data_IF_373661312930
#
_entry.id   IF_373661312930
#
_cell.length_a   1.000
_cell.length_b   1.000
_cell.length_c   1.000
_cell.angle_alpha   90.00
_cell.angle_beta   90.00
_cell.angle_gamma   90.00
#
_symmetry.space_group_name_H-M   'P 1'
#
loop_
_entity.id
_entity.type
_entity.pdbx_description
1 polymer ?
#
# COMPACT_ATOMS: atom_id res chain seq x y z
N UNK A 1 7.63 -9.91 10.93
CA UNK A 1 6.82 -9.74 10.02
C UNK A 1 5.64 -9.00 10.34
N UNK A 2 5.73 -7.76 10.94
CA UNK A 2 4.34 -7.58 11.16
C UNK A 2 3.64 -7.04 9.97
N UNK A 3 2.36 -7.81 10.33
CA UNK A 3 1.40 -7.84 9.01
C UNK A 3 0.31 -6.99 9.06
N UNK A 4 0.56 -5.33 9.17
CA UNK A 4 -0.17 -4.99 8.74
C UNK A 4 -1.38 -4.21 8.00
N UNK A 5 -2.69 -4.23 8.11
CA UNK A 5 -3.40 -4.55 6.72
C UNK A 5 -4.55 -3.18 6.93
N UNK A 6 -4.47 -2.45 6.11
CA UNK A 6 -5.50 -1.16 5.77
C UNK A 6 -6.85 -1.81 5.00
N UNK A 7 -7.92 -1.68 5.72
CA UNK A 7 -9.02 -2.52 4.81
C UNK A 7 -9.51 -0.93 4.08
N UNK A 8 -9.94 -1.27 2.88
CA UNK A 8 -10.17 0.22 1.57
C UNK A 8 -11.63 -0.50 1.12
N UNK A 9 -12.41 -0.05 0.81
CA UNK A 9 -13.52 -0.25 -0.20
C UNK A 9 -13.46 0.51 -1.59
N UNK A 10 -13.14 0.18 -2.72
CA UNK A 10 -13.24 0.90 -4.10
C UNK A 10 -14.37 0.04 -5.21
N UNK A 11 -15.17 0.70 -5.93
CA UNK A 11 -15.92 0.60 -6.49
C UNK A 11 -17.00 -0.66 -5.71
N UNK A 12 -16.91 -0.50 -4.47
CA UNK A 12 -17.90 -1.29 -3.98
C UNK A 12 -17.33 -3.04 -3.29
N UNK A 13 -16.56 -2.97 -3.66
CA UNK A 13 -15.80 -4.09 -3.22
C UNK A 13 -14.67 -3.98 -1.88
N UNK A 14 -14.68 -5.11 -1.59
CA UNK A 14 -14.16 -5.28 0.34
C UNK A 14 -12.27 -5.75 -0.48
N UNK A 15 -11.21 -4.47 -0.10
CA UNK A 15 -10.40 -4.99 -0.43
C UNK A 15 -9.25 -4.60 0.73
N UNK A 16 -7.74 -5.27 0.81
CA UNK A 16 -6.80 -4.78 1.92
C UNK A 16 -5.76 -4.23 1.19
N UNK A 17 -5.52 -3.07 1.74
CA UNK A 17 -3.61 -3.10 1.84
C UNK A 17 -2.81 -3.58 2.85
N UNK A 18 -2.09 -4.27 2.16
CA UNK A 18 -0.86 -4.77 3.06
C UNK A 18 0.21 -4.56 2.64
N UNK A 19 1.39 -3.98 3.47
CA UNK A 19 2.50 -3.23 3.08
C UNK A 19 3.38 -4.92 3.66
N UNK A 20 4.16 -5.51 2.92
CA UNK A 20 5.12 -6.31 2.51
C UNK A 20 6.51 -5.63 2.38
N UNK A 21 6.72 -5.83 3.82
CA UNK A 21 8.24 -5.02 3.87
C UNK A 21 9.32 -5.24 2.71
N UNK A 22 9.67 -6.57 2.86
CA UNK A 22 10.39 -8.06 1.86
C UNK A 22 9.94 -7.01 0.34
N UNK A 23 8.77 -7.19 0.02
CA UNK A 23 8.34 -7.10 -1.46
C UNK A 23 8.83 -5.31 -1.83
N UNK A 24 8.83 -4.45 -0.78
CA UNK A 24 8.82 -3.17 -0.97
C UNK A 24 10.50 -2.62 -0.83
N UNK A 25 11.25 -3.44 -0.24
CA UNK A 25 12.79 -3.07 -0.16
C UNK A 25 13.00 -3.63 -1.80
N UNK A 26 12.49 -4.69 -2.46
CA UNK A 26 12.67 -4.86 -3.78
C UNK A 26 12.82 -4.04 -4.83
N UNK A 27 11.08 -3.43 -4.65
CA UNK A 27 10.57 -2.13 -5.73
C UNK A 27 11.67 -1.26 -5.09
N UNK A 28 12.16 -0.63 -3.78
CA UNK A 28 13.15 0.60 -3.78
C UNK A 28 14.54 0.56 -4.47
N UNK A 29 14.94 -0.98 -4.28
CA UNK A 29 16.14 -1.37 -5.21
C UNK A 29 16.00 -1.31 -6.97
N UNK A 30 14.67 -1.97 -6.76
CA UNK A 30 14.09 -1.60 -8.50
C UNK A 30 14.26 -0.34 -9.04
N UNK A 31 13.34 0.52 -8.52
CA UNK A 31 13.42 1.80 -8.73
C UNK A 31 14.22 2.71 -8.47
N UNK A 32 15.41 2.43 -8.06
CA UNK A 32 16.40 3.49 -7.61
C UNK A 32 16.27 4.12 -6.77
N UNK A 33 15.07 4.69 -6.16
CA UNK A 33 14.47 5.77 -5.77
C UNK A 33 13.49 5.24 -3.96
N UNK A 34 13.92 5.89 -2.82
CA UNK A 34 12.54 6.14 -1.66
C UNK A 34 11.70 6.13 -2.07
N UNK A 35 10.47 5.09 -1.20
CA UNK A 35 9.14 5.35 -1.35
C UNK A 35 8.31 6.77 -1.51
N UNK A 36 9.12 7.25 -0.58
CA UNK A 36 8.17 8.64 -0.77
C UNK A 36 8.68 9.66 -1.96
N UNK A 37 9.86 9.37 -2.45
CA UNK A 37 9.96 10.14 -4.02
C UNK A 37 9.14 9.38 -4.88
N UNK A 38 8.74 7.91 -5.21
CA UNK A 38 7.91 7.71 -5.85
C UNK A 38 6.53 8.36 -5.33
N UNK A 39 6.02 8.43 -4.35
CA UNK A 39 5.29 9.49 -4.02
C UNK A 39 4.72 10.53 -4.05
N UNK A 40 6.20 11.45 -4.24
CA UNK A 40 6.07 13.02 -4.72
C UNK A 40 6.44 13.09 -6.21
N UNK A 41 6.96 12.06 -6.64
CA UNK A 41 6.64 11.89 -8.41
C UNK A 41 5.10 12.15 -8.93
N UNK A 42 4.46 11.83 -8.10
CA UNK A 42 2.79 11.22 -8.51
C UNK A 42 2.21 12.47 -8.64
N UNK A 43 2.98 13.57 -7.98
CA UNK A 43 2.25 15.54 -8.14
C UNK A 43 3.07 15.58 -9.52
N UNK A 44 4.14 14.94 -10.72
CA UNK A 44 4.29 15.41 -11.44
C UNK A 44 3.50 14.81 -12.97
N UNK A 45 2.79 14.20 -12.27
CA UNK A 45 1.89 13.57 -13.34
C UNK A 45 2.25 11.65 -13.68
N UNK A 46 2.97 11.66 -13.15
CA UNK A 46 3.51 9.47 -13.36
C UNK A 46 2.57 9.23 -12.68
N UNK A 47 1.81 8.17 -13.08
CA UNK A 47 0.73 7.35 -12.11
C UNK A 47 1.55 6.02 -12.68
N UNK A 48 2.40 5.78 -13.06
CA UNK A 48 2.83 4.04 -13.46
C UNK A 48 3.65 3.62 -12.09
N UNK A 49 4.58 4.71 -11.51
CA UNK A 49 5.43 4.08 -10.09
C UNK A 49 4.23 3.73 -8.62
N UNK A 50 3.02 4.41 -9.21
CA UNK A 50 1.65 4.55 -8.01
C UNK A 50 1.11 3.41 -8.48
N UNK A 51 0.74 2.64 -9.36
CA UNK A 51 0.19 1.38 -10.14
C UNK A 51 0.78 0.81 -9.73
N UNK A 52 1.94 0.20 -9.40
CA UNK A 52 2.76 -0.85 -9.55
C UNK A 52 2.94 -0.51 -8.20
N UNK A 53 2.61 -0.27 -7.05
CA UNK A 53 2.97 0.00 -5.56
C UNK A 53 1.66 0.18 -5.09
N UNK A 54 0.51 0.39 -5.81
CA UNK A 54 -1.16 -0.12 -5.08
C UNK A 54 -1.00 -2.11 -5.65
N UNK A 55 -1.04 -2.36 -6.94
CA UNK A 55 -0.68 -3.56 -7.38
C UNK A 55 -0.13 -4.34 -6.75
N UNK A 56 0.94 -4.43 -5.94
CA UNK A 56 1.54 -5.23 -5.08
C UNK A 56 1.18 -5.13 -3.47
N UNK A 57 0.40 -3.62 -3.54
CA UNK A 57 -0.01 -3.85 -1.55
C UNK A 57 -1.79 -4.30 -1.58
N UNK A 58 -2.10 -4.26 -2.74
CA UNK A 58 -3.74 -4.28 -2.81
C UNK A 58 -4.09 -5.84 -2.52
N UNK A 59 -4.99 -6.18 -1.90
CA UNK A 59 -5.13 -7.63 -1.50
C UNK A 59 -6.81 -7.75 -1.90
N UNK A 60 -7.33 -8.58 -2.94
CA UNK A 60 -8.74 -9.03 -2.44
C UNK A 60 -8.78 -10.23 -1.96
N UNK A 61 -9.22 -10.80 -1.00
CA UNK A 61 -9.59 -12.10 -0.72
C UNK A 61 -8.43 -13.01 -0.19
N UNK A 62 -7.20 -12.33 0.30
CA UNK A 62 -5.77 -12.57 0.87
C UNK A 62 -5.03 -12.19 -0.39
N UNK A 63 -5.47 -12.37 -1.73
CA UNK A 63 -4.21 -13.16 -3.12
C UNK A 63 -4.23 -11.32 -3.20
N UNK A 64 -2.83 -11.05 -4.19
CA UNK A 64 -2.60 -9.98 -4.83
C UNK A 64 -3.22 -9.97 -5.70
N UNK A 65 -4.03 -8.63 -5.88
CA UNK A 65 -4.70 -7.88 -7.75
C UNK A 65 -3.96 -7.68 -8.68
N UNK A 66 -2.74 -7.46 -8.04
CA UNK A 66 -1.60 -6.96 -9.18
C UNK A 66 -1.94 -5.39 -10.34
N UNK A 67 -1.16 -5.20 -11.22
CA UNK A 67 -1.02 -3.82 -11.63
C UNK A 67 -1.98 -3.57 -12.70
N UNK A 68 -2.54 -5.26 -13.61
CA UNK A 68 -3.61 -4.63 -14.09
C UNK A 68 -5.04 -4.48 -13.75
N UNK A 69 -5.12 -4.62 -12.28
CA UNK A 69 -6.33 -4.48 -11.46
C UNK A 69 -6.29 -2.63 -11.58
N UNK A 70 -5.32 -2.01 -11.27
CA UNK A 70 -5.12 -0.76 -10.61
C UNK A 70 -4.91 0.16 -11.74
N UNK A 71 -4.67 -0.72 -13.23
CA UNK A 71 -4.72 0.21 -14.82
C UNK A 71 -6.26 -0.01 -14.69
N UNK A 72 -7.05 -0.92 -14.19
CA UNK A 72 -8.24 -0.23 -14.55
C UNK A 72 -9.25 0.48 -13.66
N UNK A 73 -8.17 0.89 -13.01
CA UNK A 73 -9.34 2.28 -12.08
C UNK A 73 -9.30 3.69 -12.95
N UNK A 74 -10.28 4.15 -12.48
CA UNK A 74 -10.31 5.56 -12.62
C UNK A 74 -9.13 6.31 -12.10
N UNK A 75 -8.90 7.42 -12.16
CA UNK A 75 -7.57 8.45 -11.38
C UNK A 75 -7.98 8.72 -10.01
N UNK A 76 -9.40 9.10 -10.47
CA UNK A 76 -10.30 9.31 -8.71
C UNK A 76 -10.11 8.15 -7.72
N UNK A 77 -10.23 7.11 -8.36
CA UNK A 77 -10.65 5.67 -7.56
C UNK A 77 -8.76 5.58 -7.09
N UNK A 78 -8.01 5.67 -7.95
CA UNK A 78 -6.18 5.36 -7.47
C UNK A 78 -6.13 6.50 -6.53
N UNK A 79 -6.58 7.81 -6.68
CA UNK A 79 -6.32 8.90 -5.72
C UNK A 79 -6.72 8.39 -4.28
N UNK A 80 -8.40 7.64 -4.11
CA UNK A 80 -8.93 7.70 -2.47
C UNK A 80 -8.05 6.37 -2.19
N UNK A 81 -7.08 5.41 -3.27
CA UNK A 81 -6.72 4.41 -2.46
C UNK A 81 -4.95 5.26 -1.64
N UNK A 82 -4.85 6.37 -1.72
CA UNK A 82 -3.42 6.93 -1.77
C UNK A 82 -3.18 7.32 -0.38
N UNK A 83 -4.26 7.78 0.57
CA UNK A 83 -3.85 7.84 1.93
C UNK A 83 -4.25 6.41 2.84
N UNK A 84 -4.47 5.82 2.31
CA UNK A 84 -4.99 4.43 3.25
C UNK A 84 -3.10 3.82 2.84
N UNK A 85 -2.68 3.80 1.51
CA UNK A 85 -1.36 3.46 1.37
C UNK A 85 -0.30 3.52 2.01
N UNK A 86 -0.55 5.52 2.53
CA UNK A 86 0.34 6.38 3.19
C UNK A 86 0.31 5.68 4.82
N UNK A 87 -0.81 5.33 5.02
CA UNK A 87 -1.13 4.62 6.24
C UNK A 87 -0.22 3.38 6.17
N UNK A 88 -0.41 2.67 5.58
CA UNK A 88 -0.54 1.20 5.57
C UNK A 88 1.46 1.33 6.01
N UNK A 89 2.09 2.20 4.75
CA UNK A 89 3.65 2.31 4.94
C UNK A 89 3.97 2.89 6.35
N UNK A 90 3.54 3.52 6.60
CA UNK A 90 3.83 4.85 7.81
C UNK A 90 3.83 3.57 9.09
N UNK A 91 2.52 2.56 8.86
CA UNK A 91 2.62 1.46 9.98
C UNK A 91 3.91 0.25 9.60
N UNK A 92 3.86 0.18 8.64
CA UNK A 92 5.17 -1.00 8.35
C UNK A 92 6.40 -0.34 8.43
N UNK A 93 6.87 1.35 8.40
CA UNK A 93 7.96 1.92 8.57
C UNK A 93 7.90 2.90 9.18
N UNK A 94 7.88 2.50 10.69
CA UNK A 94 7.34 4.38 11.86
C UNK A 94 8.82 4.62 11.56
N UNK A 95 8.81 6.17 11.64
CA UNK A 95 9.88 7.00 11.94
C UNK A 95 10.94 7.09 12.76
N UNK A 96 11.93 6.94 13.01
CA UNK A 96 13.03 6.45 13.48
C UNK A 96 12.71 7.32 15.21
N UNK A 97 12.45 6.64 15.77
CA UNK A 97 12.55 7.14 17.58
C UNK A 97 10.71 6.84 17.57
N UNK A 98 9.78 6.24 17.23
CA UNK A 98 8.62 5.90 17.26
C UNK A 98 8.72 4.81 17.10
N UNK A 99 8.92 3.74 17.96
CA UNK A 99 8.78 2.45 17.82
C UNK A 99 7.43 1.73 18.84
N UNK A 100 6.28 2.15 18.46
CA UNK A 100 5.17 1.91 18.86
C UNK A 100 5.16 0.18 19.12
N UNK A 101 5.01 -0.53 20.22
CA UNK A 101 4.68 -1.68 19.96
C UNK A 101 3.14 -1.47 19.96
N UNK A 102 3.21 -2.51 18.59
CA UNK A 102 1.72 -2.03 17.77
C UNK A 102 1.40 -3.57 18.48
N UNK A 103 0.37 -3.75 19.62
CA UNK A 103 -0.38 -4.76 19.48
C UNK A 103 -1.82 -5.21 18.38
N UNK A 104 -0.92 -6.13 17.81
CA UNK A 104 -2.19 -6.60 16.95
C UNK A 104 -3.52 -6.90 17.68
N UNK A 105 -4.63 -5.99 16.70
CA UNK A 105 -5.85 -6.19 17.60
C UNK A 105 -6.36 -7.99 16.26
N UNK A 106 -5.73 -8.96 17.60
CA UNK A 106 -6.71 -10.12 17.00
C UNK A 106 -8.24 -10.11 16.96
N UNK A 107 -8.54 -9.67 16.13
CA UNK A 107 -10.12 -9.74 16.19
C UNK A 107 -10.55 -11.56 16.59
N UNK A 108 -10.55 -11.78 17.81
CA UNK A 108 -10.99 -13.18 18.30
C UNK A 108 -11.97 -12.99 18.27
N UNK A 109 -13.11 -13.64 17.00
CA UNK A 109 -14.76 -13.87 17.17
C UNK A 109 -14.98 -14.96 17.94
N UNK A 110 -15.91 -14.18 18.93
CA UNK A 110 -16.43 -15.25 19.48
C UNK A 110 -18.23 -15.07 19.36
#
# INVERSE_FOLDING_TARGET
>A
MIRNSVPVTVKGEHLEIVVNVGAMIAVEKTARKGFMKVLAEMESGDLLPVSILLGACLKKNGKPVGVDFVESLYFDEMEELLNPLMEAISLAFPPAGKEKNVEAVQKTMK
#
